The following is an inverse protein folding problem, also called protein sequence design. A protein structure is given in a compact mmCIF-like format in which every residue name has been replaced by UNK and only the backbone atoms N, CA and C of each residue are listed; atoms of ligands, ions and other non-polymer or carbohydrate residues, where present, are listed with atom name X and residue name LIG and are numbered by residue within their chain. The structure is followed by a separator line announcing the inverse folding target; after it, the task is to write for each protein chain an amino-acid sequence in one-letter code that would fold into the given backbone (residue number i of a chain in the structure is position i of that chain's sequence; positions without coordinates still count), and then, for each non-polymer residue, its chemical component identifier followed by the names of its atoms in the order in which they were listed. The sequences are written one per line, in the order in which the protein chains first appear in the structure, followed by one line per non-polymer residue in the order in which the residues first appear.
data_IF_101926167449
#
_entry.id   IF_101926167449
#
_cell.length_a   1.000
_cell.length_b   1.000
_cell.length_c   1.000
_cell.angle_alpha   90.00
_cell.angle_beta   90.00
_cell.angle_gamma   90.00
#
_symmetry.space_group_name_H-M   'P 1'
#
loop_
_entity.id
_entity.type
_entity.pdbx_description
1 polymer ?
#
# COMPACT_ATOMS: atom_id res chain seq x y z
N UNK A 1 0.45 7.05 -5.94
CA UNK A 1 0.24 6.01 -6.61
C UNK A 1 -1.09 5.17 -5.36
N UNK A 2 -1.39 5.83 -4.19
CA UNK A 2 -2.23 4.58 -3.41
C UNK A 2 -3.79 5.74 -3.31
N UNK A 3 -3.36 7.15 -3.44
CA UNK A 3 -4.60 7.99 -3.96
C UNK A 3 -4.97 7.54 -4.95
N UNK A 4 -4.53 7.65 -5.92
CA UNK A 4 -4.81 7.37 -7.58
C UNK A 4 -5.24 5.79 -7.46
N UNK A 5 -4.83 5.40 -6.69
CA UNK A 5 -5.18 3.82 -7.14
C UNK A 5 -6.78 3.79 -6.42
N UNK A 6 -6.41 4.43 -5.25
CA UNK A 6 -8.24 4.53 -4.57
C UNK A 6 -8.96 5.30 -5.39
N UNK A 7 -8.91 6.05 -5.60
CA UNK A 7 -9.95 6.71 -6.55
C UNK A 7 -10.37 5.95 -8.04
N UNK A 8 -9.36 5.25 -8.31
CA UNK A 8 -9.40 4.36 -9.81
C UNK A 8 -10.51 2.77 -9.59
N UNK A 9 -9.76 2.52 -8.38
CA UNK A 9 -10.51 1.24 -7.78
C UNK A 9 -12.28 1.68 -7.80
N UNK A 10 -12.06 3.16 -7.00
CA UNK A 10 -13.71 3.76 -7.03
C UNK A 10 -14.48 4.06 -7.85
N UNK A 11 -14.07 4.85 -8.80
CA UNK A 11 -14.62 4.84 -10.55
C UNK A 11 -15.01 3.43 -10.89
N UNK A 12 -13.79 2.64 -11.27
CA UNK A 12 -14.11 1.05 -11.17
C UNK A 12 -15.14 -0.02 -11.18
N UNK A 13 -15.06 0.22 -9.64
CA UNK A 13 -16.05 -0.65 -8.44
C UNK A 13 -17.27 0.25 -9.12
N UNK A 14 -17.69 1.56 -9.26
CA UNK A 14 -18.74 1.95 -9.60
C UNK A 14 -19.65 1.81 -11.30
N UNK A 15 -18.43 1.63 -11.98
CA UNK A 15 -18.68 1.16 -13.39
C UNK A 15 -19.07 -0.10 -13.72
N UNK A 16 -18.57 -0.86 -13.04
CA UNK A 16 -18.86 -2.10 -12.72
C UNK A 16 -20.54 -3.00 -11.68
N UNK A 17 -21.26 -1.30 -11.73
CA UNK A 17 -22.36 -1.48 -10.87
C UNK A 17 -22.29 -2.25 -8.98
N UNK A 18 -21.29 -1.54 -8.78
CA UNK A 18 -20.90 -1.54 -7.26
C UNK A 18 -21.43 -0.89 -6.69
N UNK A 19 -22.23 -0.91 -5.48
CA UNK A 19 -22.73 0.41 -4.67
C UNK A 19 -21.61 0.79 -3.64
N UNK A 20 -21.88 1.56 -3.05
CA UNK A 20 -21.43 2.73 -1.65
C UNK A 20 -21.34 1.97 -0.70
N UNK A 21 -22.65 1.29 -0.29
CA UNK A 21 -23.55 0.90 0.72
C UNK A 21 -23.05 -0.27 1.07
N UNK A 22 -22.00 -1.25 -0.08
CA UNK A 22 -21.44 -2.59 0.32
C UNK A 22 -20.29 -2.50 1.58
N UNK A 23 -19.84 -0.98 1.50
CA UNK A 23 -18.52 -0.78 2.45
C UNK A 23 -19.42 -1.13 4.07
N UNK A 24 -20.41 -0.28 4.21
CA UNK A 24 -21.16 -0.93 5.61
C UNK A 24 -20.81 -2.52 6.00
N UNK A 25 -20.73 -3.42 5.16
CA UNK A 25 -20.32 -4.74 5.04
C UNK A 25 -18.68 -5.10 5.21
N UNK A 26 -18.36 -4.13 5.31
CA UNK A 26 -17.16 -4.38 5.60
C UNK A 26 -16.11 -4.70 6.55
N UNK A 27 -15.96 -6.09 6.76
CA UNK A 27 -15.04 -6.88 7.78
C UNK A 27 -13.32 -6.76 7.18
N UNK A 28 -12.68 -5.79 7.79
CA UNK A 28 -11.16 -6.31 7.80
C UNK A 28 -10.88 -6.37 9.19
N UNK A 29 -9.99 -7.52 9.31
CA UNK A 29 -9.54 -8.17 10.84
C UNK A 29 -8.19 -7.29 10.91
N UNK A 30 -8.91 -6.84 12.35
CA UNK A 30 -7.58 -5.92 12.97
C UNK A 30 -7.34 -4.68 11.76
N UNK A 31 -8.68 -4.12 11.80
CA UNK A 31 -7.84 -2.51 10.77
C UNK A 31 -7.52 -1.22 11.64
N UNK A 32 -7.26 -1.35 13.36
CA UNK A 32 -6.86 -0.87 13.99
C UNK A 32 -4.98 -0.76 14.24
N UNK A 33 -4.53 -2.07 12.93
CA UNK A 33 -3.11 -1.92 12.96
C UNK A 33 -2.78 -1.36 11.79
N UNK A 34 -3.70 -0.52 10.61
CA UNK A 34 -3.08 0.13 9.80
C UNK A 34 -2.94 1.86 10.88
N UNK A 35 -3.74 2.20 11.91
CA UNK A 35 -3.43 3.59 12.72
C UNK A 35 -2.00 3.28 13.44
N UNK A 36 -2.48 1.82 14.37
CA UNK A 36 -0.85 1.48 14.90
C UNK A 36 0.39 1.93 14.00
N UNK A 37 0.44 1.23 12.74
CA UNK A 37 1.41 1.11 11.91
C UNK A 37 1.53 2.18 11.32
N UNK A 38 1.03 3.43 11.02
CA UNK A 38 0.94 4.89 10.92
C UNK A 38 1.52 5.93 11.67
N UNK A 39 1.26 5.48 13.27
CA UNK A 39 1.67 6.13 14.78
C UNK A 39 3.16 5.94 14.59
N UNK A 40 3.73 4.54 14.26
CA UNK A 40 4.57 4.30 14.63
C UNK A 40 5.49 4.98 13.26
N UNK A 41 5.34 4.65 12.15
CA UNK A 41 5.99 5.71 11.19
C UNK A 41 6.37 6.76 11.22
N UNK A 42 5.66 7.58 12.03
CA UNK A 42 5.45 9.26 11.74
C UNK A 42 6.27 9.58 13.13
N UNK A 43 6.01 8.96 14.21
CA UNK A 43 7.00 8.85 15.28
C UNK A 43 8.57 9.26 15.71
N UNK A 44 9.37 8.78 14.31
CA UNK A 44 10.68 9.15 14.43
C UNK A 44 10.73 10.86 14.00
N UNK A 45 9.66 11.04 13.12
CA UNK A 45 9.56 12.61 12.72
C UNK A 45 9.56 13.91 13.93
N UNK A 46 9.26 12.99 15.36
CA UNK A 46 9.31 13.81 16.34
C UNK A 46 10.02 13.87 16.73
N UNK A 47 11.38 12.56 16.90
CA UNK A 47 12.07 12.09 17.83
C UNK A 47 13.54 12.62 16.97
N UNK A 48 13.70 13.23 16.25
CA UNK A 48 15.03 13.45 15.10
C UNK A 48 15.90 14.92 15.72
N UNK A 49 15.18 15.21 17.29
CA UNK A 49 16.03 15.89 17.48
C UNK A 49 17.22 15.44 18.85
N UNK A 50 16.84 14.19 18.59
CA UNK A 50 17.42 13.45 20.48
C UNK A 50 18.22 12.59 19.33
N UNK A 51 19.65 12.50 19.30
CA UNK A 51 20.89 11.73 19.22
C UNK A 51 21.06 10.43 19.52
N UNK A 52 20.42 10.65 20.22
CA UNK A 52 20.29 8.59 20.90
C UNK A 52 19.47 7.75 20.05
N UNK A 53 17.97 8.89 19.58
CA UNK A 53 16.80 7.66 18.41
C UNK A 53 17.48 7.77 17.52
N UNK A 54 18.71 8.14 16.70
CA UNK A 54 18.96 8.28 15.38
C UNK A 54 18.72 6.69 14.41
N UNK A 55 19.05 5.82 15.38
CA UNK A 55 18.79 4.21 14.94
C UNK A 55 17.12 3.72 15.42
N UNK A 56 16.34 4.68 15.76
CA UNK A 56 14.88 4.58 16.14
C UNK A 56 14.37 4.49 14.56
N UNK A 57 14.38 5.24 13.96
CA UNK A 57 13.90 5.45 12.13
C UNK A 57 13.68 4.04 11.36
N UNK A 58 15.03 3.26 11.84
CA UNK A 58 15.06 2.17 11.34
C UNK A 58 14.06 0.95 12.14
N UNK A 59 14.11 0.98 13.12
CA UNK A 59 13.11 -0.09 13.77
C UNK A 59 11.78 0.49 13.76
N UNK A 60 10.85 1.63 13.62
CA UNK A 60 9.82 2.10 13.59
C UNK A 60 9.43 1.62 12.41
N UNK A 61 10.78 1.73 10.94
CA UNK A 61 10.20 1.75 9.42
C UNK A 61 9.75 -0.20 9.63
N UNK A 62 10.54 -0.83 10.17
CA UNK A 62 10.14 -2.28 9.97
C UNK A 62 9.18 -2.61 11.04
N UNK A 63 8.73 -1.86 12.20
CA UNK A 63 8.04 -2.27 13.03
C UNK A 63 6.54 -2.11 11.68
N UNK A 64 5.99 -0.38 11.75
CA UNK A 64 5.71 -0.03 10.59
C UNK A 64 4.86 -1.41 9.50
N UNK A 65 6.13 -1.54 8.66
CA UNK A 65 5.67 -2.35 7.80
C UNK A 65 5.51 -3.57 8.06
N UNK A 66 5.95 -4.76 8.96
CA UNK A 66 5.89 -5.80 10.05
C UNK A 66 3.98 -5.72 10.27
N UNK A 67 3.61 -4.35 11.10
CA UNK A 67 1.98 -4.32 11.31
C UNK A 67 1.25 -4.78 10.06
N UNK A 68 1.51 -3.87 9.33
CA UNK A 68 0.54 -3.84 7.49
C UNK A 68 0.77 -4.97 7.01
N UNK A 69 1.94 -6.04 7.05
CA UNK A 69 2.26 -7.74 6.49
C UNK A 69 1.29 -8.45 7.25
N UNK A 70 1.31 -7.93 8.94
CA UNK A 70 0.45 -9.05 9.86
C UNK A 70 -1.26 -8.87 9.87
N UNK A 71 -1.58 -7.41 9.00
CA UNK A 71 -2.95 -7.10 8.69
C UNK A 71 -3.24 -7.50 7.20
N UNK A 72 -2.79 -8.13 6.35
CA UNK A 72 -2.56 -8.26 5.33
C UNK A 72 -2.77 -10.15 5.08
N UNK A 73 -1.80 -10.46 6.10
CA UNK A 73 -2.22 -11.93 6.34
C UNK A 73 -3.25 -12.29 7.18
N UNK A 74 -3.74 -11.75 7.76
CA UNK A 74 -5.10 -12.21 8.76
C UNK A 74 -6.09 -11.73 7.40
N UNK A 75 -6.50 -11.01 6.34
CA UNK A 75 -7.22 -10.70 5.29
C UNK A 75 -6.45 -11.20 4.08
N UNK A 76 -6.25 -12.56 4.41
CA UNK A 76 -5.77 -13.10 2.83
C UNK A 76 -7.10 -14.41 2.44
N UNK A 77 -8.16 -13.81 2.92
CA UNK A 77 -9.35 -13.82 2.29
C UNK A 77 -10.03 -13.68 1.42
N UNK A 78 -8.98 -12.08 1.33
CA UNK A 78 -9.89 -10.70 -0.25
C UNK A 78 -8.52 -10.74 -1.45
N UNK A 79 -8.95 -11.35 -2.19
CA UNK A 79 -8.16 -11.18 -3.41
C UNK A 79 -7.42 -9.80 -3.95
N UNK A 80 -7.21 -8.74 -3.52
CA UNK A 80 -6.36 -7.59 -3.15
C UNK A 80 -5.87 -7.41 -2.50
N UNK A 81 -5.60 -7.71 -1.09
CA UNK A 81 -5.39 -7.70 -0.28
C UNK A 81 -3.81 -8.79 -0.32
N UNK A 82 -4.47 -9.72 -0.80
CA UNK A 82 -3.72 -11.11 -1.43
C UNK A 82 -2.02 -10.17 -2.02
N UNK A 83 -2.44 -9.50 -3.35
CA UNK A 83 -1.30 -8.61 -4.36
C UNK A 83 -0.90 -7.66 -3.98
N UNK A 84 -1.54 -7.16 -2.84
CA UNK A 84 -0.92 -6.22 -1.81
C UNK A 84 -0.10 -6.19 -1.55
N UNK A 85 -0.15 -7.48 -0.87
CA UNK A 85 0.93 -8.45 0.06
C UNK A 85 1.66 -8.90 -0.65
N UNK A 86 1.51 -9.02 -1.77
CA UNK A 86 2.88 -9.94 -2.64
C UNK A 86 4.18 -8.30 -3.31
N UNK A 87 2.96 -7.32 -3.84
CA UNK A 87 3.74 -5.75 -3.90
C UNK A 87 4.57 -5.50 -3.15
N UNK A 88 3.60 -5.63 -1.50
CA UNK A 88 4.64 -5.35 -0.29
C UNK A 88 5.95 -6.65 -0.09
N UNK A 89 6.21 -7.42 0.10
CA UNK A 89 7.25 -8.63 -0.18
C UNK A 89 8.00 -8.00 -1.35
N UNK A 90 7.59 -7.45 -2.25
CA UNK A 90 8.55 -7.26 -3.51
C UNK A 90 9.29 -6.14 -3.15
N UNK A 91 8.54 -5.02 -2.46
CA UNK A 91 9.34 -3.98 -1.79
C UNK A 91 10.50 -4.39 -0.68
N UNK A 92 9.68 -5.16 -0.03
CA UNK A 92 10.92 -5.32 1.12
C UNK A 92 12.28 -6.37 0.88
N UNK A 93 11.49 -7.15 0.02
CA UNK A 93 13.04 -7.69 -0.52
C UNK A 93 14.18 -6.99 -0.98
N UNK A 94 13.46 -5.95 -2.14
CA UNK A 94 14.71 -4.97 -2.45
C UNK A 94 15.07 -3.79 -1.49
N UNK A 95 14.49 -3.88 -0.45
CA UNK A 95 14.95 -2.94 0.66
C UNK A 95 15.65 -4.34 1.49
N UNK A 96 15.66 -5.42 1.85
CA UNK A 96 16.74 -5.77 2.59
C UNK A 96 17.90 -6.37 1.89
N UNK A 97 17.75 -6.43 0.53
CA UNK A 97 19.37 -6.73 -0.42
C UNK A 97 20.08 -5.21 -0.49
N UNK A 98 19.11 -4.41 -0.10
CA UNK A 98 20.45 -3.20 -0.44
C UNK A 98 20.66 -2.58 0.90
N UNK A 99 20.77 -3.09 1.81
CA UNK A 99 20.89 -2.74 3.60
C UNK A 99 19.72 -1.71 4.15
N UNK A 100 18.64 -2.07 4.19
CA UNK A 100 17.61 -1.41 4.09
C UNK A 100 17.66 -0.15 3.97
N UNK A 101 17.95 0.12 2.56
CA UNK A 101 17.98 1.48 1.30
C UNK A 101 17.18 1.54 0.21
N UNK A 102 15.88 1.82 0.21
CA UNK A 102 15.14 1.83 -1.07
C UNK A 102 16.03 2.48 -2.07
N UNK A 103 16.35 1.39 -2.97
CA UNK A 103 17.60 2.52 -4.37
C UNK A 103 16.31 2.99 -5.17
N UNK A 104 16.81 4.40 -5.70
CA UNK A 104 15.40 5.26 -6.67
C UNK A 104 16.74 5.79 -7.80
N UNK A 105 16.17 5.53 -8.84
CA UNK A 105 16.70 6.36 -10.46
C UNK A 105 17.15 7.71 -9.98
N UNK A 106 18.19 7.90 -9.78
CA UNK A 106 18.08 9.74 -9.82
C UNK A 106 18.12 10.32 -11.28
N UNK A 107 18.17 9.96 -12.40
CA UNK A 107 17.67 10.54 -13.51
C UNK A 107 16.02 10.56 -13.43
N UNK A 108 15.40 9.61 -12.94
CA UNK A 108 14.64 9.73 -12.98
C UNK A 108 13.45 10.44 -11.81
N UNK A 109 14.15 10.71 -11.16
CA UNK A 109 14.07 12.16 -9.97
C UNK A 109 13.89 13.29 -10.62
N UNK A 110 15.24 13.36 -11.51
CA UNK A 110 15.33 14.86 -12.22
C UNK A 110 14.41 14.95 -13.25
N UNK A 111 13.90 13.97 -14.03
CA UNK A 111 12.74 13.85 -14.90
C UNK A 111 11.86 14.37 -14.29
N UNK A 112 10.99 13.81 -12.80
CA UNK A 112 10.17 14.36 -12.51
C UNK A 112 10.01 15.54 -11.44
N UNK A 113 10.98 16.44 -11.98
CA UNK A 113 11.13 17.04 -11.27
C UNK A 113 11.26 17.88 -9.74
N UNK A 114 12.03 16.39 -9.10
CA UNK A 114 12.09 16.62 -7.99
C UNK A 114 13.14 16.82 -7.47
N UNK A 115 13.82 17.92 -7.69
CA UNK A 115 14.91 18.38 -7.65
C UNK A 115 15.39 18.38 -5.62
N UNK A 116 14.50 18.72 -4.73
CA UNK A 116 14.71 18.64 -3.78
C UNK A 116 15.01 17.28 -2.79
N UNK A 117 14.21 16.62 -3.32
CA UNK A 117 14.66 14.74 -3.11
C UNK A 117 15.97 14.60 -3.60
N UNK A 118 16.17 14.99 -5.28
CA UNK A 118 17.44 14.64 -5.77
C UNK A 118 18.75 15.21 -4.50
N UNK A 119 18.81 16.15 -3.90
CA UNK A 119 19.98 16.76 -3.25
C UNK A 119 19.72 16.49 -1.74
N UNK A 120 18.73 15.97 -1.13
CA UNK A 120 18.24 15.11 -0.06
C UNK A 120 18.93 14.17 0.20
N UNK A 121 18.89 13.08 -1.04
CA UNK A 121 19.58 11.81 -1.67
C UNK A 121 20.90 12.04 -1.26
N UNK A 122 21.55 13.01 -2.05
CA UNK A 122 22.92 13.25 -2.65
C UNK A 122 23.48 13.79 -1.32
N UNK A 123 22.78 14.67 -0.31
CA UNK A 123 23.74 15.13 0.88
C UNK A 123 23.72 14.23 2.00
N UNK A 124 22.86 12.86 1.63
CA UNK A 124 22.91 11.98 2.84
C UNK A 124 21.77 12.29 3.83
N UNK A 125 21.10 13.05 3.89
CA UNK A 125 19.90 13.91 5.16
C UNK A 125 18.66 12.76 4.86
N UNK A 126 18.60 11.84 3.30
CA UNK A 126 17.78 10.67 3.56
C UNK A 126 18.58 9.61 3.66
N UNK A 127 18.64 9.29 4.76
CA UNK A 127 19.22 7.91 5.00
C UNK A 127 18.46 6.85 4.26
N UNK A 128 17.04 7.04 3.81
CA UNK A 128 16.25 5.28 3.51
C UNK A 128 16.54 5.26 2.49
N UNK A 129 17.14 6.17 1.07
CA UNK A 129 17.18 5.99 0.00
C UNK A 129 18.89 5.57 -0.41
N UNK A 130 19.21 5.02 -1.37
CA UNK A 130 20.36 5.23 -2.08
C UNK A 130 19.98 4.94 -3.72
N UNK A 131 21.16 5.88 -4.19
CA UNK A 131 21.25 6.31 -5.77
C UNK A 131 20.96 4.62 -6.67
N UNK A 132 20.43 4.05 -7.20
CA UNK A 132 20.72 3.06 -8.31
C UNK A 132 21.60 2.19 -9.01
N UNK A 133 22.50 4.03 -9.60
CA UNK A 133 23.99 3.23 -10.17
C UNK A 133 24.45 2.66 -9.57
N UNK A 134 24.59 2.59 -8.35
CA UNK A 134 25.73 1.70 -7.12
C UNK A 134 25.13 0.68 -7.23
N UNK A 135 24.11 -0.07 -7.88
CA UNK A 135 23.74 -1.30 -7.57
C UNK A 135 23.67 -2.31 -9.06
N UNK A 136 24.56 -3.80 -8.67
CA UNK A 136 24.97 -4.31 -10.03
C UNK A 136 23.73 -5.39 -9.93
N UNK A 137 23.24 -5.94 -9.07
CA UNK A 137 22.60 -6.82 -8.50
C UNK A 137 20.66 -7.01 -8.97
N UNK A 138 20.41 -8.21 -9.13
CA UNK A 138 18.85 -8.04 -9.41
C UNK A 138 17.77 -7.60 -8.91
N UNK A 139 18.11 -6.77 -7.94
CA UNK A 139 17.02 -5.94 -6.69
C UNK A 139 17.06 -4.77 -7.72
N UNK A 140 17.69 -4.27 -8.71
CA UNK A 140 17.88 -2.90 -9.46
C UNK A 140 16.18 -3.13 -10.03
N UNK A 141 15.64 -4.50 -10.80
CA UNK A 141 14.48 -4.57 -11.05
C UNK A 141 13.37 -4.29 -10.15
N UNK A 142 13.24 -3.81 -8.97
CA UNK A 142 12.39 -3.76 -7.81
C UNK A 142 12.46 -2.54 -7.07
N UNK A 143 13.89 -1.61 -7.89
CA UNK A 143 14.11 -0.44 -7.62
C UNK A 143 12.92 0.36 -7.65
N UNK A 144 13.10 1.94 -7.28
CA UNK A 144 12.34 2.83 -8.15
C UNK A 144 12.58 3.54 -9.23
N UNK A 145 12.06 2.96 -10.46
CA UNK A 145 12.61 3.32 -11.55
C UNK A 145 11.78 3.76 -13.12
N UNK A 146 10.38 3.72 -12.39
CA UNK A 146 9.31 3.92 -13.20
C UNK A 146 9.09 5.42 -12.90
N UNK A 147 8.95 6.70 -13.93
CA UNK A 147 9.12 7.86 -13.32
C UNK A 147 7.53 8.61 -14.24
N UNK A 148 6.62 9.11 -13.50
CA UNK A 148 5.73 10.20 -13.60
C UNK A 148 6.13 11.73 -13.62
N UNK A 149 6.40 12.25 -14.73
CA UNK A 149 6.65 13.58 -14.83
C UNK A 149 5.52 14.29 -14.95
N UNK A 150 5.66 15.44 -14.74
CA UNK A 150 4.80 16.60 -14.88
C UNK A 150 4.46 16.71 -16.01
N UNK A 151 3.49 17.13 -16.34
CA UNK A 151 2.32 18.22 -16.08
C UNK A 151 1.27 17.33 -14.67
N UNK A 152 1.91 15.38 -14.53
CA UNK A 152 0.91 15.27 -13.67
C UNK A 152 0.90 15.85 -12.09
N UNK A 153 0.07 16.15 -11.44
CA UNK A 153 0.22 16.65 -10.47
C UNK A 153 1.12 16.32 -9.24
N UNK A 154 1.03 14.72 -9.02
CA UNK A 154 2.02 13.63 -8.07
C UNK A 154 2.65 13.42 -8.83
N UNK A 155 4.17 14.00 -9.27
CA UNK A 155 5.26 13.54 -10.17
C UNK A 155 5.76 12.62 -8.80
N UNK A 156 6.20 11.63 -9.66
CA UNK A 156 7.11 10.90 -8.54
C UNK A 156 7.55 9.41 -9.38
N UNK A 157 8.54 8.93 -8.39
CA UNK A 157 9.39 7.89 -9.03
C UNK A 157 8.73 6.67 -8.38
N UNK A 158 8.08 5.52 -9.30
CA UNK A 158 7.75 4.22 -8.49
C UNK A 158 8.10 2.75 -8.83
N UNK A 159 8.67 2.09 -7.57
CA UNK A 159 8.73 0.89 -8.10
C UNK A 159 8.02 -0.34 -8.76
N UNK A 160 8.23 -1.46 -9.13
CA UNK A 160 7.23 -2.96 -9.37
C UNK A 160 5.87 -3.24 -8.21
N UNK A 161 6.69 -2.81 -7.33
CA UNK A 161 5.90 -3.57 -5.84
C UNK A 161 5.29 -2.58 -5.63
N UNK A 162 5.45 -1.07 -5.94
CA UNK A 162 4.40 -0.15 -5.84
C UNK A 162 3.15 -0.06 -6.93
N UNK A 163 3.37 -0.47 -8.02
CA UNK A 163 2.24 -1.22 -9.07
C UNK A 163 1.14 -2.39 -8.58
N UNK A 164 1.94 -3.00 -7.74
CA UNK A 164 1.35 -4.39 -7.06
C UNK A 164 0.30 -3.80 -6.02
N UNK A 165 1.17 -3.39 -5.35
CA UNK A 165 0.38 -2.45 -4.03
C UNK A 165 -0.76 -1.90 -4.71
N UNK A 166 -0.74 -1.43 -5.84
CA UNK A 166 -2.03 -0.14 -6.02
C UNK A 166 -2.48 -1.00 -6.95
N UNK A 167 -2.39 -1.91 -7.76
CA UNK A 167 -3.76 -3.01 -8.42
C UNK A 167 -4.11 -3.34 -7.46
N UNK A 168 -3.84 -4.28 -6.73
CA UNK A 168 -4.43 -4.98 -5.24
C UNK A 168 -5.41 -3.87 -4.20
N UNK A 169 -4.86 -2.79 -4.59
CA UNK A 169 -5.98 -1.41 -4.09
C UNK A 169 -6.91 -1.43 -4.96
N UNK A 170 -6.97 -1.51 -5.97
CA UNK A 170 -8.15 -1.15 -6.98
C UNK A 170 -9.03 -2.23 -7.01
N UNK A 171 -8.05 -3.63 -6.56
CA UNK A 171 -8.90 -4.85 -7.09
C UNK A 171 -9.69 -5.18 -5.92
N UNK A 172 -9.21 -4.95 -4.70
CA UNK A 172 -9.80 -4.78 -3.30
C UNK A 172 -11.62 -4.04 -3.12
N UNK A 173 -10.75 -2.74 -3.41
CA UNK A 173 -11.98 -1.25 -3.13
C UNK A 173 -12.89 -1.82 -4.56
N UNK A 174 -12.90 -2.30 -5.31
CA UNK A 174 -13.69 -2.84 -6.67
C UNK A 174 -14.51 -4.11 -6.57
N UNK A 175 -13.52 -5.41 -5.38
CA UNK A 175 -14.17 -6.69 -5.13
C UNK A 175 -15.32 -5.95 -4.16
N UNK A 176 -14.92 -5.85 -3.16
CA UNK A 176 -15.96 -5.00 -2.21
C UNK A 176 -17.43 -4.27 -2.26
N UNK A 177 -17.11 -3.39 -3.28
CA UNK A 177 -17.90 -2.92 -4.36
C UNK A 177 -18.95 -3.51 -4.77
N UNK A 178 -18.67 -4.60 -5.67
CA UNK A 178 -19.44 -5.51 -6.23
C UNK A 178 -19.98 -6.58 -5.47
N UNK A 179 -19.71 -6.99 -4.31
CA UNK A 179 -20.03 -8.02 -3.77
C UNK A 179 -22.14 -8.16 -3.08
N UNK A 180 -22.71 -8.91 -3.88
CA UNK A 180 -23.93 -8.84 -3.47
C UNK A 180 -24.06 -9.42 -2.37
N UNK A 181 -24.39 -8.30 -1.47
CA UNK A 181 -24.77 -8.46 -0.08
C UNK A 181 -25.84 -9.29 0.21
N UNK A 182 -27.10 -8.72 -0.97
CA UNK A 182 -28.07 -8.63 -0.67
C UNK A 182 -29.11 -10.09 -0.68
N UNK A 183 -28.76 -10.91 -0.79
CA UNK A 183 -28.92 -12.79 -0.49
C UNK A 183 -29.33 -13.08 0.53
N UNK A 184 -28.89 -12.12 1.66
CA UNK A 184 -29.31 -13.49 2.80
C UNK A 184 -30.65 -12.78 3.53
N UNK A 185 -31.28 -11.57 3.23
CA UNK A 185 -32.21 -11.39 3.47
C UNK A 185 -33.76 -11.92 3.94
N UNK A 186 -33.78 -13.29 2.92
CA UNK A 186 -34.79 -13.53 2.26
C UNK A 186 -35.16 -14.88 2.65
N UNK A 187 -34.73 -15.53 3.72
CA UNK A 187 -35.44 -16.75 4.17
C UNK A 187 -36.79 -16.63 4.28
N UNK A 188 -37.74 -17.02 3.05
CA UNK A 188 -39.39 -17.11 2.80
C UNK A 188 -39.74 -17.83 4.25
N UNK A 189 -39.97 -17.41 5.70
CA UNK A 189 -40.26 -18.60 6.70
C UNK A 189 -41.93 -19.12 5.46
N UNK A 190 -41.87 -20.71 5.28
CA UNK A 190 -42.84 -21.27 5.20
C UNK A 190 -43.99 -21.54 6.39
N UNK A 191 -44.88 -21.15 6.87
CA UNK A 191 -45.88 -21.31 7.59
C UNK A 191 -46.87 -22.43 7.12
N UNK A 192 -46.08 -23.59 7.36
CA UNK A 192 -46.96 -24.64 7.32
C UNK A 192 -48.63 -24.95 7.85
N UNK A 193 -49.49 -24.20 7.21
CA UNK A 193 -51.12 -24.83 7.59
C UNK A 193 -51.09 -25.95 8.03
N UNK A 194 -51.12 -26.43 9.00
CA UNK A 194 -52.04 -27.57 9.40
C UNK A 194 -53.63 -27.14 9.83
N UNK A 195 -53.75 -27.65 8.52
CA UNK A 195 -55.61 -27.98 8.15
C UNK A 195 -56.17 -28.90 9.32
N UNK A 196 -56.49 -28.86 10.36
CA UNK A 196 -57.69 -30.15 10.71
C UNK A 196 -59.40 -29.83 10.10
N UNK A 197 -58.99 -30.97 9.38
CA UNK A 197 -60.57 -31.19 8.95
C UNK A 197 -61.22 -32.60 10.08
#
# INVERSE_FOLDING_TARGET
MFIEGGIIGLILGKVRGGRFSNFSYLSIRAWPLIFLAFFVQISPAFTDKISVLAGFQFYAYGISVGLIILLLLLNLDKRGLKIMLVGLLLNLAAIYFNTWKMPVSMEGLQLAGLQPMLEAIQSGKIANYMPLENIHHWSKYLAKFIVIPKPYPLAKVVSVGDLFITLGLILFIQGEMTKNYLHSRSRMIKFGYKGTI
#
